data_IF_805759106481
#
_entry.id   IF_805759106481
#
_cell.length_a   1.000
_cell.length_b   1.000
_cell.length_c   1.000
_cell.angle_alpha   90.00
_cell.angle_beta   90.00
_cell.angle_gamma   90.00
#
_symmetry.space_group_name_H-M   'P 1'
#
loop_
_entity.id
_entity.type
_entity.pdbx_description
1 polymer ?
#
# COMPACT_ATOMS: atom_id res chain seq x y z
N UNK A 1 -26.92 -0.75 -43.19
CA UNK A 1 -27.57 -0.86 -41.90
C UNK A 1 -27.14 -1.42 -40.50
N UNK A 2 -27.48 -2.86 -40.49
CA UNK A 2 -26.89 -3.74 -39.83
C UNK A 2 -25.26 -3.31 -38.73
N UNK A 3 -24.36 -2.89 -39.93
CA UNK A 3 -23.00 -2.64 -38.48
C UNK A 3 -23.25 -1.50 -37.91
N UNK A 4 -24.60 -0.45 -38.14
CA UNK A 4 -24.51 0.74 -37.37
C UNK A 4 -25.30 0.19 -35.50
N UNK A 5 -25.82 -0.78 -36.23
CA UNK A 5 -27.11 -1.00 -35.22
C UNK A 5 -25.76 -2.03 -33.80
N UNK A 6 -24.95 -2.93 -34.62
CA UNK A 6 -24.09 -3.79 -33.76
C UNK A 6 -23.32 -2.84 -32.63
N UNK A 7 -22.47 -1.74 -33.37
CA UNK A 7 -22.25 -0.53 -32.55
C UNK A 7 -22.66 0.31 -31.20
N UNK A 8 -23.90 0.67 -31.98
CA UNK A 8 -24.67 0.58 -30.89
C UNK A 8 -25.00 0.29 -29.94
N UNK A 9 -25.30 -0.83 -30.05
CA UNK A 9 -25.63 -1.96 -29.22
C UNK A 9 -24.38 -2.28 -27.99
N UNK A 10 -23.70 -2.29 -29.10
CA UNK A 10 -21.81 -2.61 -28.08
C UNK A 10 -21.86 -1.05 -26.99
N UNK A 11 -22.10 -0.15 -27.63
CA UNK A 11 -22.04 0.95 -26.65
C UNK A 11 -22.80 1.28 -25.60
N UNK A 12 -23.80 1.21 -25.91
CA UNK A 12 -25.15 0.62 -24.63
C UNK A 12 -24.74 -0.28 -23.84
N UNK A 13 -24.62 -1.39 -24.02
CA UNK A 13 -23.80 -2.46 -23.33
C UNK A 13 -22.55 -2.07 -22.57
N UNK A 14 -21.87 -1.41 -22.98
CA UNK A 14 -20.70 -0.77 -22.20
C UNK A 14 -21.37 0.29 -21.21
N UNK A 15 -21.68 1.02 -21.22
CA UNK A 15 -22.78 2.10 -20.78
C UNK A 15 -23.16 1.69 -19.38
N UNK A 16 -24.30 0.53 -19.51
CA UNK A 16 -25.20 -0.52 -18.91
C UNK A 16 -24.22 -1.24 -18.00
N UNK A 17 -23.00 -1.34 -18.41
CA UNK A 17 -22.05 -2.23 -17.32
C UNK A 17 -21.30 -1.28 -16.38
N UNK A 18 -21.55 0.26 -17.11
CA UNK A 18 -20.98 1.11 -15.52
C UNK A 18 -21.34 1.62 -14.57
N UNK A 19 -23.26 1.75 -15.11
CA UNK A 19 -24.16 2.41 -14.03
C UNK A 19 -24.57 1.56 -12.69
N UNK A 20 -24.57 0.52 -13.06
CA UNK A 20 -24.60 -0.02 -11.55
C UNK A 20 -24.15 -0.14 -10.28
N UNK A 21 -23.32 0.69 -10.29
CA UNK A 21 -21.87 0.02 -8.83
C UNK A 21 -22.13 2.04 -8.03
N UNK A 22 -23.29 2.33 -7.91
CA UNK A 22 -23.62 3.14 -7.18
C UNK A 22 -24.44 2.93 -6.26
N UNK A 23 -24.10 2.44 -5.36
CA UNK A 23 -24.88 1.80 -4.16
C UNK A 23 -24.61 2.39 -2.58
N UNK A 24 -25.78 3.47 -2.55
CA UNK A 24 -25.90 4.41 -0.84
C UNK A 24 -25.30 3.45 -0.11
N UNK A 25 -24.04 3.70 1.22
CA UNK A 25 -23.64 2.90 2.16
C UNK A 25 -24.57 3.69 3.49
N UNK A 26 -25.05 3.60 4.08
CA UNK A 26 -25.63 3.60 5.55
C UNK A 26 -25.08 4.87 5.94
N UNK A 27 -26.06 5.95 5.82
CA UNK A 27 -25.52 7.61 6.65
C UNK A 27 -25.26 7.34 8.07
N UNK A 28 -25.60 6.79 8.38
CA UNK A 28 -26.29 7.24 9.75
C UNK A 28 -24.92 6.42 10.83
N UNK A 29 -24.20 5.51 10.86
CA UNK A 29 -22.95 5.36 10.46
C UNK A 29 -21.71 6.03 10.38
N UNK A 30 -21.79 6.93 9.45
CA UNK A 30 -20.57 7.45 8.57
C UNK A 30 -20.82 8.81 9.54
N UNK A 31 -22.33 9.23 9.91
CA UNK A 31 -21.62 10.33 11.09
C UNK A 31 -20.99 10.26 12.39
N UNK A 32 -21.63 9.45 12.76
CA UNK A 32 -20.62 8.60 13.93
C UNK A 32 -19.63 8.51 13.80
N UNK A 33 -18.85 8.00 12.79
CA UNK A 33 -17.43 7.91 12.60
C UNK A 33 -17.16 9.49 12.92
N UNK A 34 -17.64 10.28 12.01
CA UNK A 34 -16.91 11.65 11.22
C UNK A 34 -17.21 12.50 13.18
N UNK A 35 -17.93 12.44 13.75
CA UNK A 35 -18.03 13.27 15.02
C UNK A 35 -17.02 12.68 15.93
N UNK A 36 -16.72 11.32 16.30
CA UNK A 36 -15.56 10.70 17.15
C UNK A 36 -14.72 10.99 16.58
N UNK A 37 -14.01 11.12 15.16
CA UNK A 37 -12.85 11.77 14.42
C UNK A 37 -12.25 13.24 14.13
N UNK A 38 -13.14 14.04 14.77
CA UNK A 38 -13.09 15.44 14.75
C UNK A 38 -13.09 15.95 16.78
N UNK A 39 -13.94 14.82 17.43
CA UNK A 39 -13.56 15.23 18.89
C UNK A 39 -12.32 14.93 18.80
N UNK A 40 -11.62 13.67 18.62
CA UNK A 40 -10.11 12.73 18.36
C UNK A 40 -9.04 13.65 17.94
N UNK A 41 -9.73 14.90 16.91
CA UNK A 41 -8.46 15.54 16.47
C UNK A 41 -8.55 16.76 17.28
N UNK A 42 -9.45 16.95 18.01
CA UNK A 42 -9.80 18.78 18.49
C UNK A 42 -8.78 17.92 20.34
N UNK A 43 -9.02 16.89 20.76
CA UNK A 43 -8.16 16.25 22.06
C UNK A 43 -6.62 16.48 21.24
N UNK A 44 -6.52 15.77 20.18
CA UNK A 44 -4.84 16.01 19.67
C UNK A 44 -4.48 17.31 19.53
N UNK A 45 -5.29 18.60 18.95
CA UNK A 45 -5.30 19.92 18.99
C UNK A 45 -4.95 20.39 20.03
N UNK A 46 -5.58 19.91 21.13
CA UNK A 46 -5.62 20.19 22.86
C UNK A 46 -4.25 19.56 23.14
N UNK A 47 -3.48 19.53 22.99
CA UNK A 47 -2.45 18.43 23.13
C UNK A 47 -2.31 17.43 24.14
N UNK A 48 -4.20 16.75 24.36
CA UNK A 48 -4.40 15.81 25.23
C UNK A 48 -4.16 14.04 24.17
N UNK A 49 -2.79 13.85 24.02
CA UNK A 49 -2.67 12.69 23.08
C UNK A 49 -2.69 11.48 23.55
N UNK A 50 -3.09 11.12 24.96
CA UNK A 50 -3.64 9.87 25.22
C UNK A 50 -5.34 9.84 24.98
N UNK A 51 -5.79 10.51 25.13
CA UNK A 51 -7.29 10.96 25.26
C UNK A 51 -7.57 10.63 23.51
N UNK A 52 -6.81 11.62 22.63
CA UNK A 52 -7.02 11.17 21.64
C UNK A 52 -7.06 9.97 20.43
N UNK A 53 -5.59 8.95 21.00
CA UNK A 53 -5.42 7.87 20.94
C UNK A 53 -6.40 6.74 21.42
N UNK A 54 -7.37 7.24 22.35
CA UNK A 54 -8.41 6.61 23.34
C UNK A 54 -9.71 6.60 21.85
N UNK A 55 -9.70 7.53 21.62
CA UNK A 55 -10.86 8.05 20.54
C UNK A 55 -10.78 7.32 19.34
N UNK A 56 -9.19 7.44 18.77
CA UNK A 56 -9.31 7.04 17.38
C UNK A 56 -9.15 5.01 17.78
N UNK A 57 -8.82 4.51 18.60
CA UNK A 57 -9.07 3.00 18.96
C UNK A 57 -10.41 2.62 18.53
N UNK A 58 -11.18 3.77 19.73
CA UNK A 58 -12.77 3.12 19.55
C UNK A 58 -13.39 3.27 18.11
N UNK A 59 -12.40 4.00 17.18
CA UNK A 59 -12.99 4.09 15.92
C UNK A 59 -12.35 2.70 15.06
N UNK A 60 -11.03 2.78 15.30
CA UNK A 60 -10.60 1.12 14.48
C UNK A 60 -11.40 0.03 14.96
N UNK A 61 -12.11 -0.41 16.49
CA UNK A 61 -12.43 -0.73 17.17
C UNK A 61 -13.99 -1.43 16.32
N UNK A 62 -14.68 0.21 16.05
CA UNK A 62 -15.73 -0.16 14.98
C UNK A 62 -15.62 -1.18 13.54
N UNK A 63 -14.12 -1.14 13.38
CA UNK A 63 -14.00 -1.67 11.84
C UNK A 63 -13.79 -0.59 11.09
N UNK A 64 -13.44 0.46 11.35
CA UNK A 64 -13.19 1.91 10.52
C UNK A 64 -11.90 1.83 10.38
N UNK A 65 -11.07 1.63 8.98
CA UNK A 65 -9.80 1.68 8.90
C UNK A 65 -9.50 2.76 7.83
N UNK A 66 -8.84 3.72 7.85
CA UNK A 66 -8.61 4.97 7.52
C UNK A 66 -6.98 5.10 6.89
N UNK A 67 -6.28 5.73 5.87
CA UNK A 67 -5.10 6.39 6.29
C UNK A 67 -5.21 7.56 6.80
N UNK A 68 -5.91 8.47 6.40
CA UNK A 68 -6.09 9.59 7.87
C UNK A 68 -6.15 9.33 9.55
N UNK A 69 -6.98 8.21 9.81
CA UNK A 69 -6.67 7.70 11.18
C UNK A 69 -5.55 6.89 11.91
N UNK A 70 -4.89 6.15 10.84
CA UNK A 70 -3.48 5.72 10.92
C UNK A 70 -2.85 6.94 10.80
N UNK A 71 -2.65 8.18 10.36
CA UNK A 71 -1.87 9.10 10.41
C UNK A 71 -2.00 9.60 11.76
N UNK A 72 -3.10 9.81 12.25
CA UNK A 72 -3.18 10.73 13.41
C UNK A 72 -2.87 10.24 14.43
N UNK A 73 -2.56 8.65 14.37
CA UNK A 73 -2.40 7.93 15.84
C UNK A 73 -0.62 7.61 15.42
N UNK A 74 -0.37 7.75 14.51
CA UNK A 74 0.95 7.58 14.24
C UNK A 74 1.50 9.11 14.70
N UNK A 75 1.06 10.32 14.75
CA UNK A 75 1.06 11.16 15.11
C UNK A 75 0.92 11.71 16.49
N UNK A 76 0.20 11.35 16.84
CA UNK A 76 -0.47 11.23 18.82
C UNK A 76 0.80 10.71 19.10
N UNK A 77 1.33 9.00 18.82
CA UNK A 77 2.10 8.87 19.54
C UNK A 77 3.49 9.12 19.69
N UNK A 78 3.92 9.72 18.63
CA UNK A 78 5.06 10.43 18.05
C UNK A 78 5.16 11.60 18.91
N UNK A 79 3.75 12.28 19.42
CA UNK A 79 3.65 13.22 20.68
C UNK A 79 4.26 12.51 21.87
N UNK A 80 4.01 11.96 22.50
CA UNK A 80 4.53 10.57 23.42
C UNK A 80 5.65 10.07 23.29
N UNK A 81 6.55 10.30 22.46
CA UNK A 81 7.81 9.58 22.16
C UNK A 81 7.94 8.24 22.31
N UNK A 82 6.11 7.62 22.01
CA UNK A 82 6.25 6.10 21.71
C UNK A 82 6.42 5.47 20.05
N UNK A 83 8.02 5.61 19.97
CA UNK A 83 7.97 5.47 19.01
C UNK A 83 7.63 4.50 17.78
N UNK A 84 8.40 3.10 18.63
CA UNK A 84 7.44 1.85 17.80
C UNK A 84 5.92 1.87 17.36
N UNK A 85 4.81 2.49 18.12
CA UNK A 85 3.86 2.67 17.65
C UNK A 85 3.27 3.75 16.73
N UNK A 86 4.82 5.06 16.79
CA UNK A 86 4.55 5.71 15.64
C UNK A 86 4.48 5.13 14.62
N UNK A 87 5.69 4.69 14.71
CA UNK A 87 6.21 4.11 12.92
C UNK A 87 4.95 2.88 12.65
N UNK A 88 4.78 2.47 13.51
CA UNK A 88 3.59 1.11 12.90
C UNK A 88 2.63 1.49 12.39
N UNK A 89 1.87 2.67 13.04
CA UNK A 89 0.66 3.41 12.61
C UNK A 89 1.14 4.68 11.20
N UNK A 90 1.87 4.87 11.11
CA UNK A 90 2.44 5.58 9.63
C UNK A 90 2.55 4.56 8.85
N UNK A 91 3.37 3.33 8.87
CA UNK A 91 3.08 2.17 7.75
C UNK A 91 2.19 1.41 7.63
N UNK A 92 0.77 1.26 8.64
CA UNK A 92 -0.33 1.40 8.18
C UNK A 92 -1.13 2.12 7.34
N UNK A 93 -1.20 3.56 7.54
CA UNK A 93 -1.48 4.78 7.24
C UNK A 93 -1.09 4.49 5.50
N UNK A 94 0.60 4.63 4.99
CA UNK A 94 1.27 4.13 4.26
C UNK A 94 1.10 2.95 3.05
N UNK A 95 0.74 1.61 3.98
CA UNK A 95 -0.29 0.69 3.34
C UNK A 95 -1.20 1.12 2.28
N UNK A 96 -2.52 1.82 3.02
CA UNK A 96 -3.60 2.60 2.62
C UNK A 96 -3.38 3.49 1.29
N UNK A 97 -2.39 4.34 1.50
CA UNK A 97 -1.91 5.17 1.06
C UNK A 97 -0.77 5.26 0.98
N UNK A 98 -0.03 4.78 -0.22
CA UNK A 98 1.12 4.55 -0.18
C UNK A 98 2.30 5.95 -0.92
N UNK A 99 1.59 7.32 -1.21
CA UNK A 99 1.78 8.36 -2.04
C UNK A 99 1.78 9.43 -1.04
N UNK A 100 0.98 9.30 0.45
CA UNK A 100 1.06 10.37 1.05
C UNK A 100 2.27 11.02 1.60
N UNK A 101 2.79 11.98 1.04
CA UNK A 101 3.90 12.67 0.96
C UNK A 101 4.33 13.51 2.96
N UNK A 102 3.46 13.70 4.06
CA UNK A 102 3.11 14.05 4.88
C UNK A 102 3.58 12.51 5.59
N UNK A 103 2.76 11.61 5.56
CA UNK A 103 3.39 10.68 6.01
C UNK A 103 4.82 9.59 6.11
N UNK A 104 5.05 10.02 4.52
CA UNK A 104 6.67 9.78 4.37
C UNK A 104 7.27 10.35 4.86
N UNK A 105 7.14 11.63 5.05
CA UNK A 105 8.10 12.28 5.76
C UNK A 105 8.26 12.50 7.23
N UNK A 106 7.28 12.11 8.11
CA UNK A 106 7.06 11.96 9.65
C UNK A 106 7.93 10.74 9.53
N UNK A 107 7.49 9.37 8.98
CA UNK A 107 8.13 8.42 8.66
C UNK A 107 9.55 8.17 8.96
N UNK A 108 9.99 9.12 8.25
CA UNK A 108 11.41 9.45 7.97
C UNK A 108 12.04 10.07 8.93
N UNK A 109 11.34 11.15 9.83
CA UNK A 109 12.07 11.77 10.69
C UNK A 109 11.77 10.85 11.52
N UNK A 110 10.96 9.67 12.24
CA UNK A 110 11.00 9.06 13.20
C UNK A 110 11.76 7.75 13.22
N UNK A 111 11.81 7.39 12.18
CA UNK A 111 13.31 6.35 11.49
C UNK A 111 14.43 6.97 11.98
N UNK A 112 14.79 8.13 11.84
CA UNK A 112 16.17 9.06 12.25
C UNK A 112 16.37 8.87 14.57
N UNK A 113 15.27 8.47 14.92
CA UNK A 113 15.24 8.30 16.15
C UNK A 113 15.69 6.74 16.48
N UNK A 114 15.51 5.92 15.69
CA UNK A 114 15.77 4.57 15.67
C UNK A 114 17.19 4.48 16.40
N UNK A 115 17.42 3.25 16.97
CA UNK A 115 19.27 3.13 16.93
C UNK A 115 19.98 2.17 16.10
N UNK A 116 18.94 1.16 15.42
CA UNK A 116 19.18 0.29 14.83
C UNK A 116 19.64 0.89 13.05
N UNK A 117 20.95 1.31 13.12
CA UNK A 117 21.40 1.70 11.17
C UNK A 117 21.35 0.45 10.64
N UNK A 118 20.69 -0.04 9.76
CA UNK A 118 21.08 -0.87 8.75
C UNK A 118 20.73 -0.57 7.39
N UNK A 119 21.88 -0.47 7.13
CA UNK A 119 22.56 -0.24 5.76
C UNK A 119 21.54 -1.18 4.84
N UNK A 120 20.67 0.02 4.13
CA UNK A 120 20.11 -0.84 2.65
C UNK A 120 21.09 -1.44 1.56
N UNK A 121 20.70 -2.33 1.36
CA UNK A 121 21.69 -2.97 -0.38
C UNK A 121 21.42 -2.05 -1.34
N UNK A 122 22.37 -1.69 -1.94
CA UNK A 122 22.12 -0.55 -3.11
C UNK A 122 21.62 -1.05 -4.15
N UNK A 123 19.87 -0.60 -4.49
CA UNK A 123 19.29 -1.28 -6.11
C UNK A 123 20.09 -0.72 -6.70
N UNK A 124 20.06 -1.96 -8.06
CA UNK A 124 20.38 -1.12 -9.09
C UNK A 124 19.69 0.23 -9.86
N UNK A 125 20.91 0.95 -10.06
CA UNK A 125 19.98 2.51 -10.95
C UNK A 125 18.62 1.68 -11.95
N UNK A 126 18.47 1.14 -12.46
CA UNK A 126 17.23 1.12 -12.94
C UNK A 126 16.02 0.68 -12.03
N UNK A 127 16.23 -0.43 -11.21
CA UNK A 127 15.53 -0.60 -10.41
C UNK A 127 15.13 0.49 -9.74
N UNK A 128 15.70 1.51 -8.93
CA UNK A 128 15.48 2.73 -8.31
C UNK A 128 14.93 3.78 -9.02
N UNK A 129 15.02 3.53 -10.43
CA UNK A 129 13.85 4.74 -10.56
C UNK A 129 13.26 4.01 -11.53
N UNK A 130 12.60 2.63 -11.80
CA UNK A 130 11.42 1.81 -11.75
C UNK A 130 10.68 1.96 -10.76
N UNK A 131 11.02 1.74 -9.29
CA UNK A 131 10.52 1.85 -8.10
C UNK A 131 9.75 3.25 -7.93
N UNK A 132 10.58 4.07 -7.82
CA UNK A 132 10.12 5.53 -8.03
C UNK A 132 9.28 6.16 -8.94
N UNK A 133 9.02 5.48 -10.74
CA UNK A 133 8.02 6.06 -11.02
C UNK A 133 6.42 4.81 -10.88
N UNK A 134 6.95 3.79 -10.32
CA UNK A 134 5.46 2.88 -9.88
C UNK A 134 4.99 3.25 -8.48
N UNK A 135 5.87 3.92 -8.05
CA UNK A 135 5.46 4.54 -6.22
C UNK A 135 4.53 6.02 -6.45
N UNK A 136 4.75 6.69 -7.73
CA UNK A 136 3.84 7.96 -7.94
C UNK A 136 2.55 7.30 -7.90
N UNK A 137 2.24 5.91 -8.15
CA UNK A 137 0.60 6.17 -8.31
C UNK A 137 0.79 4.74 -7.33
N UNK A 138 -0.76 4.52 -6.36
CA UNK A 138 -1.10 3.51 -6.02
C UNK A 138 -1.47 2.38 -7.22
N UNK A 139 -1.41 0.92 -6.40
CA UNK A 139 -1.99 0.14 -7.36
C UNK A 139 -3.58 0.08 -8.08
N UNK A 140 -4.32 0.40 -7.44
CA UNK A 140 -5.20 0.92 -8.15
C UNK A 140 -5.58 1.83 -8.92
N UNK A 141 -4.91 2.85 -9.19
CA UNK A 141 -4.69 3.87 -9.95
C UNK A 141 -3.79 3.46 -11.55
N UNK A 142 -2.70 2.79 -11.08
CA UNK A 142 -1.95 1.95 -12.57
C UNK A 142 -3.29 0.70 -12.80
N UNK A 143 -3.82 0.20 -11.81
CA UNK A 143 -5.09 -0.88 -12.64
C UNK A 143 -6.36 -0.58 -13.27
N UNK A 144 -6.14 1.43 -12.76
CA UNK A 144 -7.16 2.10 -13.50
C UNK A 144 -6.92 2.50 -15.01
N UNK A 145 -5.77 2.40 -14.98
CA UNK A 145 -5.06 3.03 -16.40
C UNK A 145 -4.80 1.97 -17.06
N UNK A 146 -4.64 0.60 -16.80
CA UNK A 146 -4.52 -0.13 -17.53
C UNK A 146 -6.20 -0.57 -18.12
N UNK A 147 -6.91 -0.29 -17.71
CA UNK A 147 -8.32 -0.41 -17.98
C UNK A 147 -8.37 0.86 -19.04
N UNK A 148 -8.64 1.79 -19.10
CA UNK A 148 -8.42 3.20 -20.28
C UNK A 148 -7.63 2.49 -21.33
N UNK A 149 -6.46 2.13 -20.99
CA UNK A 149 -5.60 1.53 -22.41
C UNK A 149 -6.34 0.76 -22.60
N UNK A 150 -6.67 -0.32 -22.30
CA UNK A 150 -7.77 -1.21 -23.07
C UNK A 150 -9.06 -1.17 -23.57
N UNK A 151 -9.30 -0.03 -23.23
CA UNK A 151 -11.01 0.34 -23.87
C UNK A 151 -10.17 1.49 -25.23
N UNK A 152 -9.25 2.24 -24.65
CA UNK A 152 -8.47 2.77 -25.50
C UNK A 152 -7.84 2.23 -27.34
N UNK A 153 -7.84 0.44 -27.07
CA UNK A 153 -7.26 -0.51 -27.74
C UNK A 153 -8.50 -0.66 -28.53
N UNK A 154 -9.40 -1.36 -28.01
CA UNK A 154 -10.82 -1.46 -28.44
C UNK A 154 -11.24 -0.32 -29.34
N UNK A 155 -11.32 0.44 -29.01
CA UNK A 155 -11.38 2.05 -30.10
C UNK A 155 -10.85 1.98 -31.01
N UNK A 156 -9.63 2.03 -31.09
CA UNK A 156 -8.58 1.84 -32.39
C UNK A 156 -8.65 0.36 -33.40
N UNK A 157 -9.01 -0.66 -32.66
CA UNK A 157 -8.93 -2.14 -32.80
C UNK A 157 -10.44 -1.63 -34.31
N UNK A 158 -11.52 -1.31 -33.78
CA UNK A 158 -12.70 -1.16 -33.98
C UNK A 158 -12.40 -0.16 -35.32
N UNK A 159 -11.74 1.29 -35.10
CA UNK A 159 -11.62 1.71 -36.18
C UNK A 159 -10.41 1.11 -37.43
N UNK A 160 -9.31 0.33 -36.89
CA UNK A 160 -8.68 -0.54 -37.82
C UNK A 160 -9.57 -1.42 -38.49
N UNK A 161 -10.64 -2.17 -38.01
CA UNK A 161 -11.47 -2.78 -38.68
C UNK A 161 -12.04 -2.71 -39.64
N UNK A 162 -12.55 -1.16 -39.31
CA UNK A 162 -13.89 -1.00 -40.29
C UNK A 162 -13.16 0.37 -41.50
N UNK A 163 -12.22 1.18 -41.29
CA UNK A 163 -11.41 1.65 -42.52
C UNK A 163 -11.39 0.41 -43.58
N UNK A 164 -11.55 2.00 -44.47
CA UNK A 164 -10.39 1.00 -45.75
C UNK A 164 -9.65 1.90 -46.59
N UNK A 165 -9.11 3.10 -45.69
CA UNK A 165 -7.88 4.11 -46.09
C UNK A 165 -6.45 3.07 -45.29
N UNK A 166 -5.42 2.97 -46.39
CA UNK A 166 -4.32 2.23 -46.14
C UNK A 166 -4.03 2.96 -45.06
N UNK A 167 -3.83 4.72 -44.98
CA UNK A 167 -2.93 5.53 -43.78
C UNK A 167 -3.16 5.15 -42.72
N UNK A 168 -4.84 5.40 -42.21
CA UNK A 168 -5.80 4.70 -41.20
C UNK A 168 -5.00 3.50 -40.69
N UNK A 169 -5.34 2.26 -41.51
CA UNK A 169 -4.71 1.15 -41.33
C UNK A 169 -3.32 0.68 -40.33
N UNK A 170 -2.31 1.04 -41.48
CA UNK A 170 -0.70 1.56 -40.74
C UNK A 170 -0.97 2.40 -39.24
N UNK A 171 -1.23 3.51 -39.27
CA UNK A 171 -1.00 4.11 -38.09
C UNK A 171 -1.98 3.43 -37.00
N UNK A 172 -3.22 3.01 -37.57
CA UNK A 172 -3.95 1.99 -36.22
C UNK A 172 -3.08 0.99 -35.88
N UNK A 173 -2.96 0.14 -36.55
CA UNK A 173 -2.04 -1.31 -36.54
C UNK A 173 -0.64 -0.44 -35.10
N UNK A 174 0.17 0.08 -35.73
CA UNK A 174 1.35 0.66 -34.78
C UNK A 174 0.48 1.24 -33.80
N UNK A 175 -0.62 1.78 -33.57
CA UNK A 175 -0.88 2.31 -32.22
C UNK A 175 -1.26 1.31 -31.26
N UNK A 176 -2.11 0.17 -32.09
CA UNK A 176 -2.35 -0.62 -31.19
C UNK A 176 -1.21 -1.70 -30.68
N UNK A 177 -0.23 -1.79 -31.28
CA UNK A 177 0.95 -2.54 -30.69
C UNK A 177 1.66 -1.33 -29.72
N UNK A 178 2.04 -0.26 -29.56
CA UNK A 178 1.87 0.26 -28.59
C UNK A 178 1.29 0.38 -27.63
N UNK A 179 -0.07 0.42 -27.73
CA UNK A 179 -1.03 0.03 -26.80
C UNK A 179 -0.92 -1.33 -26.02
N UNK A 180 -0.64 -2.50 -26.74
CA UNK A 180 -0.45 -3.75 -25.99
C UNK A 180 0.81 -3.49 -25.09
N UNK A 181 1.79 -2.99 -25.54
CA UNK A 181 2.88 -2.72 -24.40
C UNK A 181 2.90 -2.05 -23.25
N UNK A 182 1.99 -1.03 -23.62
CA UNK A 182 1.22 -0.13 -22.67
C UNK A 182 0.58 -0.76 -21.54
N UNK A 183 -0.29 -2.01 -21.70
CA UNK A 183 -1.17 -2.57 -20.79
C UNK A 183 -0.62 -3.43 -20.60
N UNK A 184 0.27 -3.75 -21.24
CA UNK A 184 1.19 -5.35 -20.27
C UNK A 184 2.34 -4.63 -19.18
N UNK A 185 2.47 -3.61 -19.38
CA UNK A 185 3.58 -2.30 -18.66
C UNK A 185 2.50 -2.24 -17.23
N UNK A 186 1.63 -1.46 -17.77
CA UNK A 186 0.96 -0.49 -16.58
C UNK A 186 0.27 -1.98 -15.80
N UNK A 187 -0.40 -3.08 -16.35
CA UNK A 187 -0.58 -4.55 -15.39
C UNK A 187 0.23 -4.73 -14.75
N UNK A 188 1.53 -5.36 -15.21
CA UNK A 188 2.37 -5.36 -13.86
C UNK A 188 2.77 -5.19 -13.51
N UNK A 189 3.23 -3.47 -13.21
CA UNK A 189 2.88 -2.66 -12.41
C UNK A 189 1.83 -2.65 -11.38
N UNK A 190 1.04 -2.58 -11.62
CA UNK A 190 -0.16 -3.09 -10.75
C UNK A 190 0.15 -3.85 -9.75
N UNK A 191 0.31 -5.50 -10.50
CA UNK A 191 0.60 -6.37 -9.96
C UNK A 191 1.78 -6.66 -9.26
N UNK A 192 2.87 -6.18 -9.01
CA UNK A 192 3.98 -6.00 -8.78
C UNK A 192 3.51 -5.44 -7.20
N UNK A 193 3.27 -4.09 -7.67
CA UNK A 193 2.74 -3.14 -6.52
C UNK A 193 1.40 -3.62 -5.50
N UNK A 194 0.60 -4.76 -5.91
CA UNK A 194 -0.60 -5.27 -5.10
C UNK A 194 0.04 -6.68 -3.97
N UNK A 195 1.01 -7.23 -5.29
CA UNK A 195 1.93 -8.24 -4.43
C UNK A 195 2.66 -7.53 -3.20
N UNK A 196 3.86 -6.33 -3.43
CA UNK A 196 4.05 -5.78 -2.37
C UNK A 196 3.44 -5.23 -1.41
N UNK A 197 2.23 -4.71 -1.20
CA UNK A 197 1.08 -4.06 -0.38
C UNK A 197 0.39 -5.54 0.26
N UNK A 198 0.15 -6.63 -0.36
CA UNK A 198 -1.02 -7.19 0.06
C UNK A 198 -0.77 -8.82 0.71
N UNK A 199 0.55 -8.91 0.20
CA UNK A 199 1.39 -10.11 0.01
C UNK A 199 2.32 -10.27 0.82
N UNK A 200 3.62 -9.30 0.76
CA UNK A 200 4.01 -9.27 1.90
C UNK A 200 3.90 -8.58 3.42
N UNK A 201 4.65 -9.46 4.25
CA UNK A 201 3.73 -8.93 5.76
C UNK A 201 5.59 -8.57 6.48
N UNK A 202 4.98 -7.26 6.74
CA UNK A 202 6.17 -6.91 7.56
C UNK A 202 5.44 -6.67 9.07
N UNK A 203 6.88 -6.62 10.19
CA UNK A 203 6.19 -5.90 11.47
C UNK A 203 7.87 -5.26 12.27
N UNK A 204 7.09 -4.24 13.25
CA UNK A 204 7.67 -3.49 13.86
C UNK A 204 8.13 -4.18 14.92
N UNK A 205 9.20 -3.85 15.59
CA UNK A 205 9.99 -4.91 16.98
C UNK A 205 9.43 -3.84 17.88
N UNK A 206 9.01 -4.40 19.13
CA UNK A 206 8.46 -3.50 20.31
C UNK A 206 9.28 -3.45 21.35
N UNK A 207 9.77 -4.81 21.54
CA UNK A 207 11.12 -5.26 22.72
C UNK A 207 12.47 -3.85 22.48
N UNK A 208 12.79 -3.38 23.33
CA UNK A 208 13.92 -2.64 23.88
C UNK A 208 14.97 -3.10 23.24
N UNK A 209 15.25 -4.65 23.06
CA UNK A 209 16.31 -4.89 22.60
C UNK A 209 16.14 -6.61 22.59
N UNK A 210 16.24 -6.95 21.40
CA UNK A 210 15.85 -8.13 21.03
C UNK A 210 17.09 -8.97 20.06
N UNK A 211 17.64 -10.37 20.30
CA UNK A 211 18.52 -11.05 19.72
C UNK A 211 17.47 -12.06 18.50
N UNK A 212 18.17 -11.67 17.57
CA UNK A 212 18.35 -12.75 16.51
C UNK A 212 18.54 -14.09 16.28
N UNK A 213 18.08 -14.99 16.03
CA UNK A 213 18.41 -16.37 16.35
C UNK A 213 18.75 -17.27 14.80
N UNK A 214 19.61 -17.66 14.84
CA UNK A 214 19.85 -19.03 13.67
C UNK A 214 18.71 -19.99 13.42
N UNK A 215 18.11 -19.96 14.61
CA UNK A 215 17.46 -21.02 14.26
C UNK A 215 16.40 -21.03 15.24
N UNK A 216 14.79 -21.49 15.24
CA UNK A 216 13.79 -21.17 15.97
C UNK A 216 13.56 -21.80 17.30
N UNK A 217 14.59 -21.14 18.34
CA UNK A 217 14.73 -22.39 19.71
C UNK A 217 15.65 -20.64 20.15
N UNK A 218 15.47 -20.85 21.69
CA UNK A 218 15.90 -20.04 22.57
C UNK A 218 17.49 -20.13 22.66
N UNK A 219 17.95 -21.26 22.52
CA UNK A 219 19.60 -22.16 22.48
C UNK A 219 20.19 -21.49 21.18
N UNK A 220 19.54 -21.30 20.56
CA UNK A 220 20.40 -21.29 19.13
C UNK A 220 21.39 -20.41 19.22
N UNK A 221 22.29 -20.09 18.45
CA UNK A 221 23.13 -18.52 18.23
C UNK A 221 22.47 -17.69 17.86
N UNK A 222 23.19 -16.62 18.73
CA UNK A 222 22.80 -14.98 18.17
C UNK A 222 23.41 -14.69 16.89
N UNK A 223 22.59 -14.23 15.96
CA UNK A 223 23.10 -14.10 14.73
C UNK A 223 23.55 -12.24 14.94
N UNK A 224 22.81 -11.71 15.13
CA UNK A 224 22.47 -10.02 15.58
C UNK A 224 21.72 -9.52 16.72
N UNK A 225 21.59 -8.59 16.82
CA UNK A 225 20.72 -7.67 18.03
C UNK A 225 20.21 -6.37 17.39
N UNK A 226 18.60 -6.54 17.23
CA UNK A 226 17.94 -5.27 16.84
C UNK A 226 17.28 -4.97 18.53
N UNK A 227 16.80 -3.02 18.02
CA UNK A 227 16.04 -2.81 19.14
C UNK A 227 14.85 -2.47 18.45
N UNK A 228 13.69 -1.78 19.42
CA UNK A 228 12.41 -1.33 19.00
C UNK A 228 12.41 -0.61 18.27
N UNK A 229 11.10 -0.14 17.30
CA UNK A 229 11.62 0.19 15.94
C UNK A 229 11.74 -0.07 15.02
N UNK A 230 12.91 -0.95 15.12
CA UNK A 230 12.99 -1.45 13.67
C UNK A 230 12.20 -2.32 12.78
N UNK A 231 11.83 -2.01 11.55
CA UNK A 231 10.90 -2.70 10.78
C UNK A 231 11.59 -4.26 9.96
N UNK A 232 11.43 -4.95 9.61
CA UNK A 232 11.46 -6.44 9.19
C UNK A 232 10.15 -7.12 8.88
N UNK A 233 10.48 -7.93 7.32
CA UNK A 233 9.80 -8.34 6.22
C UNK A 233 9.92 -9.82 7.20
N UNK A 234 8.53 -10.21 6.98
CA UNK A 234 8.11 -11.78 7.91
C UNK A 234 8.21 -12.91 6.45
N UNK A 235 8.86 -13.78 6.51
CA UNK A 235 9.31 -14.42 5.29
C UNK A 235 8.80 -15.62 5.54
N UNK A 236 8.55 -16.40 6.71
CA UNK A 236 8.04 -18.07 7.60
C UNK A 236 7.69 -17.67 8.67
N UNK A 237 6.63 -18.88 9.12
CA UNK A 237 5.98 -18.96 10.30
C UNK A 237 6.59 -19.97 10.67
N UNK A 238 6.62 -20.51 12.10
CA UNK A 238 7.44 -22.13 12.95
C UNK A 238 6.55 -22.04 13.69
N UNK A 239 5.62 -23.15 13.97
CA UNK A 239 4.93 -23.19 15.18
C UNK A 239 3.99 -22.23 15.74
N UNK A 240 3.83 -21.27 15.19
CA UNK A 240 3.43 -20.05 15.43
C UNK A 240 3.57 -19.38 16.29
N UNK A 241 5.08 -19.54 17.20
CA UNK A 241 5.58 -19.17 18.13
C UNK A 241 7.38 -18.42 17.38
N UNK A 242 7.63 -18.80 16.19
CA UNK A 242 8.90 -18.05 15.46
C UNK A 242 8.66 -17.78 14.36
N UNK A 243 9.10 -16.42 14.02
CA UNK A 243 9.00 -15.92 13.08
C UNK A 243 10.77 -16.03 11.92
N UNK A 244 10.47 -16.20 10.61
CA UNK A 244 11.58 -15.96 10.21
C UNK A 244 11.71 -14.48 9.18
N UNK A 245 12.44 -13.79 9.60
CA UNK A 245 12.70 -12.37 9.89
C UNK A 245 13.48 -11.97 8.29
N UNK A 246 13.45 -11.16 7.46
CA UNK A 246 14.77 -10.63 6.13
C UNK A 246 14.75 -9.20 6.52
N UNK A 247 15.99 -8.84 6.96
CA UNK A 247 15.98 -7.45 7.09
C UNK A 247 16.34 -6.37 5.47
N UNK A 248 16.45 -5.28 5.77
CA UNK A 248 16.68 -4.29 4.43
C UNK A 248 17.85 -4.54 4.23
N UNK A 249 19.35 -5.48 4.85
CA UNK A 249 20.37 -5.70 4.58
C UNK A 249 20.49 -6.91 3.80
N UNK A 250 19.40 -7.80 3.80
CA UNK A 250 19.35 -8.74 3.11
C UNK A 250 20.08 -9.81 4.36
N UNK A 251 19.62 -9.96 5.67
CA UNK A 251 20.57 -11.06 6.80
C UNK A 251 19.02 -11.77 7.39
N UNK A 252 19.01 -12.60 7.46
CA UNK A 252 17.76 -13.69 7.71
C UNK A 252 18.43 -14.06 9.06
N UNK A 253 17.16 -14.64 9.81
CA UNK A 253 17.42 -15.21 11.09
C UNK A 253 15.71 -14.84 11.89
N UNK A 254 15.76 -15.81 13.12
CA UNK A 254 14.78 -16.01 13.99
C UNK A 254 13.93 -15.01 14.28
N UNK A 255 13.04 -14.87 14.97
CA UNK A 255 12.39 -14.06 16.23
C UNK A 255 11.01 -14.87 16.51
N UNK A 256 11.13 -14.25 18.38
CA UNK A 256 9.80 -14.36 18.60
C UNK A 256 8.43 -13.87 18.40
N UNK A 257 7.47 -14.39 18.39
CA UNK A 257 6.38 -13.80 17.54
C UNK A 257 5.93 -12.71 18.47
N UNK A 258 5.93 -12.65 19.73
CA UNK A 258 5.34 -11.92 21.18
C UNK A 258 6.53 -10.41 20.68
N UNK A 259 7.69 -10.40 20.49
CA UNK A 259 8.50 -9.25 20.22
C UNK A 259 7.89 -8.34 19.48
N UNK A 260 7.24 -8.79 18.32
CA UNK A 260 6.79 -7.63 17.15
C UNK A 260 5.25 -7.48 17.17
N UNK A 261 5.12 -6.13 16.46
CA UNK A 261 3.50 -6.18 15.87
C UNK A 261 3.68 -6.31 14.16
N UNK A 262 2.95 -6.71 13.66
CA UNK A 262 2.57 -6.84 12.46
C UNK A 262 2.08 -5.62 11.33
N UNK A 263 2.12 -5.44 10.70
CA UNK A 263 1.74 -3.96 10.24
C UNK A 263 0.25 -4.24 9.10
#
# INVERSE_FOLDING_TARGET
MEKRYLFNTAVILIMMIFSNNLHSQDNKDFSVFEDKFTEANNLYNNSKYENSIEIYFQILDSGVHSAELYYNLGNSFYKLNDIANSILFYEKSLKLDPTDKDVINNLKMVNNAIIDDIAKIPESFINNQLSKFSNNFSYSTWGLISIIFSFSFLLIFVLYFFSKEPIVKRTSFALLFILSLLIGSTLKISLDSYEKNHLEKYAIIFSSKIEIKAEPNMRSENLLTLHMGTKVKIINNFNDEWLKIKLVNGQEGWISKNEIKII
#
